data_IF_736687008719
#
_entry.id   IF_736687008719
#
_cell.length_a   1.000
_cell.length_b   1.000
_cell.length_c   1.000
_cell.angle_alpha   90.00
_cell.angle_beta   90.00
_cell.angle_gamma   90.00
#
_symmetry.space_group_name_H-M   'P 1'
#
loop_
_entity.id
_entity.type
_entity.pdbx_description
1 polymer ?
#
# COMPACT_ATOMS: atom_id res chain seq x y z
N UNK A 1 -49.53 -12.32 -15.07
CA UNK A 1 -48.85 -10.85 -15.11
C UNK A 1 -47.73 -11.63 -13.72
N UNK A 2 -47.14 -12.36 -13.31
CA UNK A 2 -46.74 -12.64 -12.08
C UNK A 2 -44.84 -12.88 -12.00
N UNK A 3 -44.20 -12.63 -12.62
CA UNK A 3 -42.87 -12.45 -12.65
C UNK A 3 -42.01 -10.83 -12.81
N UNK A 4 -42.33 -9.95 -12.69
CA UNK A 4 -41.93 -8.83 -13.46
C UNK A 4 -41.41 -8.30 -12.26
N UNK A 5 -41.96 -8.19 -11.32
CA UNK A 5 -41.11 -8.14 -9.46
C UNK A 5 -39.96 -8.91 -9.44
N UNK A 6 -39.90 -9.73 -9.32
CA UNK A 6 -38.24 -10.72 -8.74
C UNK A 6 -37.16 -10.27 -9.47
N UNK A 7 -37.18 -10.19 -10.84
CA UNK A 7 -36.22 -9.55 -12.09
C UNK A 7 -35.62 -8.66 -11.72
N UNK A 8 -36.28 -7.11 -11.24
CA UNK A 8 -35.89 -6.29 -10.64
C UNK A 8 -34.67 -5.80 -9.44
N UNK A 9 -35.00 -7.27 -8.47
CA UNK A 9 -34.50 -6.77 -7.41
C UNK A 9 -33.49 -7.67 -7.88
N UNK A 10 -32.67 -8.45 -8.75
CA UNK A 10 -31.45 -8.92 -9.05
C UNK A 10 -30.73 -7.99 -9.62
N UNK A 11 -31.05 -6.48 -10.21
CA UNK A 11 -29.73 -5.55 -11.14
C UNK A 11 -29.28 -4.55 -9.76
N UNK A 12 -29.97 -4.37 -8.70
CA UNK A 12 -29.07 -3.45 -7.73
C UNK A 12 -27.70 -3.45 -7.21
N UNK A 13 -27.50 -5.15 -7.39
CA UNK A 13 -26.01 -5.43 -7.04
C UNK A 13 -25.12 -5.52 -8.00
N UNK A 14 -25.42 -5.50 -8.99
CA UNK A 14 -24.13 -5.27 -10.32
C UNK A 14 -23.62 -4.04 -10.62
N UNK A 15 -24.07 -2.75 -9.49
CA UNK A 15 -23.80 -1.65 -9.80
C UNK A 15 -23.17 -0.66 -8.39
N UNK A 16 -22.57 -2.08 -7.65
CA UNK A 16 -21.28 -1.08 -6.68
C UNK A 16 -20.35 -1.02 -7.67
N UNK A 17 -19.79 0.09 -7.71
CA UNK A 17 -18.58 0.35 -8.90
C UNK A 17 -17.47 -0.36 -7.72
N UNK A 18 -17.12 -1.32 -8.17
CA UNK A 18 -15.95 -2.40 -8.11
C UNK A 18 -14.86 -1.18 -8.56
N UNK A 19 -14.63 0.20 -8.14
CA UNK A 19 -13.95 1.06 -8.18
C UNK A 19 -12.80 0.74 -7.23
N UNK A 20 -11.91 -0.35 -7.66
CA UNK A 20 -10.80 -0.53 -7.23
C UNK A 20 -9.95 0.67 -7.56
N UNK A 21 -10.05 2.05 -6.91
CA UNK A 21 -9.61 3.53 -7.70
C UNK A 21 -8.29 2.94 -7.26
N UNK A 22 -7.29 2.29 -8.07
CA UNK A 22 -5.52 2.27 -8.07
C UNK A 22 -5.27 3.90 -8.50
N UNK A 23 -5.41 4.91 -7.70
CA UNK A 23 -5.36 6.36 -7.51
C UNK A 23 -3.78 5.88 -7.38
N UNK A 24 -3.21 6.45 -8.12
CA UNK A 24 -1.79 6.74 -7.52
C UNK A 24 -1.09 8.10 -6.70
N UNK A 25 -0.56 7.37 -5.42
CA UNK A 25 -0.49 7.99 -4.23
C UNK A 25 0.40 8.42 -4.24
N UNK A 26 1.13 10.01 -4.13
CA UNK A 26 3.04 10.32 -4.07
C UNK A 26 2.89 10.44 -2.80
N UNK A 27 4.09 9.78 -2.31
CA UNK A 27 4.80 10.22 -1.03
C UNK A 27 5.65 11.03 -1.00
N UNK A 28 6.01 12.24 -0.40
CA UNK A 28 7.09 12.77 -0.73
C UNK A 28 7.79 12.72 1.00
N UNK A 29 9.12 12.67 1.20
CA UNK A 29 9.47 12.66 2.49
C UNK A 29 11.22 13.39 2.60
N UNK A 30 11.48 14.21 3.41
CA UNK A 30 12.69 14.78 3.67
C UNK A 30 13.00 14.33 4.55
N UNK A 31 14.03 13.79 4.60
CA UNK A 31 14.72 13.79 5.79
C UNK A 31 15.77 15.13 6.54
N UNK A 32 15.60 15.68 8.28
CA UNK A 32 16.23 17.05 8.16
C UNK A 32 17.86 16.46 8.65
N UNK A 33 18.51 17.16 8.60
CA UNK A 33 20.34 16.74 8.57
C UNK A 33 20.13 16.54 9.84
N UNK A 34 20.64 15.36 9.87
CA UNK A 34 21.32 13.97 10.47
C UNK A 34 22.40 13.46 11.05
N UNK A 35 23.61 14.45 11.80
CA UNK A 35 25.11 14.54 11.68
C UNK A 35 25.55 13.19 12.40
N UNK A 36 24.37 12.40 12.66
CA UNK A 36 25.06 11.14 13.11
C UNK A 36 25.22 9.82 12.43
N UNK A 37 25.06 8.50 12.47
CA UNK A 37 25.11 7.21 11.76
C UNK A 37 24.45 7.46 10.55
N UNK A 38 24.69 6.22 9.59
CA UNK A 38 23.48 6.06 8.29
C UNK A 38 22.22 5.79 9.10
N UNK A 39 21.59 6.88 8.55
CA UNK A 39 20.36 7.04 8.42
C UNK A 39 19.58 6.79 7.23
N UNK A 40 18.22 6.08 7.27
CA UNK A 40 16.99 5.54 6.68
C UNK A 40 15.69 5.99 6.81
N UNK A 41 15.28 6.47 5.27
CA UNK A 41 13.99 6.20 5.53
C UNK A 41 13.00 5.32 5.11
N UNK A 42 11.80 5.02 5.42
CA UNK A 42 11.20 3.38 4.48
C UNK A 42 10.16 4.03 5.11
N UNK A 43 9.05 3.54 3.52
CA UNK A 43 8.04 2.79 3.70
C UNK A 43 7.20 2.32 3.72
N UNK A 44 6.57 1.52 4.63
CA UNK A 44 6.48 0.35 4.62
C UNK A 44 4.40 0.24 5.34
N UNK A 45 3.90 -0.98 4.70
CA UNK A 45 2.97 -1.48 5.12
C UNK A 45 2.80 -2.31 6.51
N UNK A 46 1.74 -2.12 7.24
CA UNK A 46 0.91 -3.19 8.00
C UNK A 46 -0.15 -3.33 7.97
N UNK A 47 -1.12 -4.40 8.64
CA UNK A 47 -2.33 -4.31 8.24
C UNK A 47 -3.07 -3.66 9.49
N UNK A 48 -4.48 -4.54 10.07
CA UNK A 48 -5.04 -3.48 10.96
C UNK A 48 -4.79 -3.87 12.42
N UNK A 49 -3.70 -5.08 12.65
CA UNK A 49 -3.42 -5.06 13.78
C UNK A 49 -2.28 -4.92 14.05
N UNK A 50 -1.13 -4.25 12.97
CA UNK A 50 -0.09 -3.26 13.17
C UNK A 50 0.99 -4.45 13.11
N UNK A 51 0.83 -5.53 12.45
CA UNK A 51 1.72 -6.67 11.79
C UNK A 51 2.52 -6.34 10.19
N UNK A 52 3.23 -5.96 10.18
CA UNK A 52 4.29 -5.83 8.51
C UNK A 52 4.05 -6.46 7.73
N UNK A 53 3.83 -5.98 6.43
CA UNK A 53 3.33 -6.73 5.19
C UNK A 53 4.53 -6.75 4.34
N UNK A 54 5.30 -5.50 4.47
CA UNK A 54 5.99 -5.22 3.34
C UNK A 54 6.22 -4.12 3.34
N UNK A 55 7.67 -3.58 2.34
CA UNK A 55 8.34 -2.25 2.09
C UNK A 55 7.84 -1.96 1.07
N UNK A 56 7.71 -0.74 1.02
CA UNK A 56 7.07 0.10 -0.40
C UNK A 56 8.37 0.79 -0.62
N UNK A 57 9.16 1.26 -0.25
CA UNK A 57 10.46 2.52 -0.60
C UNK A 57 11.21 2.66 0.79
N UNK A 58 12.83 2.90 -0.12
CA UNK A 58 13.37 3.40 1.25
C UNK A 58 14.18 4.02 0.68
N UNK A 59 14.87 5.46 1.30
CA UNK A 59 15.73 6.03 1.20
C UNK A 59 17.34 5.93 1.91
N UNK A 60 18.69 5.84 1.83
CA UNK A 60 19.83 5.97 2.50
C UNK A 60 20.80 6.38 1.77
N UNK A 61 22.05 6.76 2.49
CA UNK A 61 23.17 6.95 1.67
C UNK A 61 24.08 6.02 1.65
N UNK A 62 23.69 4.91 1.49
CA UNK A 62 24.06 3.81 1.36
C UNK A 62 23.25 2.22 0.88
N UNK A 63 23.72 1.77 0.04
CA UNK A 63 22.67 0.53 -0.59
C UNK A 63 23.25 -1.00 0.40
N UNK A 64 22.16 -1.29 1.98
CA UNK A 64 22.97 -2.54 2.54
C UNK A 64 21.89 -3.18 2.52
N UNK A 65 22.23 -4.94 2.64
CA UNK A 65 21.37 -5.47 2.75
C UNK A 65 20.85 -5.80 4.36
N UNK A 66 19.59 -6.03 4.41
CA UNK A 66 18.78 -5.88 5.45
C UNK A 66 17.91 -7.05 5.68
N UNK A 67 18.46 -8.54 6.31
CA UNK A 67 17.37 -9.39 6.04
C UNK A 67 16.20 -9.40 6.85
N UNK A 68 15.66 -8.65 7.63
CA UNK A 68 14.45 -8.31 7.74
C UNK A 68 13.96 -7.53 6.56
N UNK A 69 14.52 -7.29 5.67
CA UNK A 69 13.37 -6.22 4.59
C UNK A 69 13.84 -7.42 3.53
N UNK A 70 13.66 -8.47 3.65
CA UNK A 70 14.17 -9.24 2.07
C UNK A 70 13.36 -8.84 0.80
N UNK A 71 12.19 -7.65 0.80
CA UNK A 71 12.02 -7.26 -0.34
C UNK A 71 12.68 -6.50 -1.09
N UNK A 72 13.71 -5.80 0.02
CA UNK A 72 14.61 -4.43 -0.59
C UNK A 72 15.61 -5.47 -1.16
N UNK A 73 16.11 -6.35 -1.80
CA UNK A 73 16.62 -6.89 -2.86
C UNK A 73 16.53 -6.97 -4.25
N UNK A 74 15.21 -6.60 -4.27
CA UNK A 74 14.57 -6.61 -5.78
C UNK A 74 14.04 -5.26 -6.22
N UNK A 75 14.59 -4.18 -5.84
CA UNK A 75 14.65 -3.08 -6.20
C UNK A 75 15.74 -2.28 -7.11
#
# INVERSE_FOLDING_TARGET
>A
MKLVLPAVAATTTLLSPVLAEARQVTFETTLKNYGGNGAYVVLYVTDASGAYKGTLWMAGGKAKYYRHLSDWQRA
#
